data_IF_678737361182
#
_entry.id   IF_678737361182
#
_cell.length_a   1.000
_cell.length_b   1.000
_cell.length_c   1.000
_cell.angle_alpha   90.00
_cell.angle_beta   90.00
_cell.angle_gamma   90.00
#
_symmetry.space_group_name_H-M   'P 1'
#
loop_
_entity.id
_entity.type
_entity.pdbx_description
1 polymer ?
#
# COMPACT_ATOMS: atom_id res chain seq x y z
N UNK A 1 -0.68 -22.67 17.76
CA UNK A 1 -1.25 -22.95 16.67
C UNK A 1 -1.76 -21.39 16.31
N UNK A 2 -1.51 -20.79 15.00
CA UNK A 2 -1.84 -19.58 14.66
C UNK A 2 -3.58 -20.23 13.58
N UNK A 3 -4.71 -19.65 14.12
CA UNK A 3 -5.93 -20.01 13.68
C UNK A 3 -5.80 -19.92 12.35
N UNK A 4 -6.08 -21.06 10.99
CA UNK A 4 -6.15 -20.88 10.01
C UNK A 4 -6.63 -19.88 9.23
N UNK A 5 -5.90 -18.58 9.06
CA UNK A 5 -6.37 -17.68 8.47
C UNK A 5 -6.84 -17.67 7.20
N UNK A 6 -8.23 -17.85 6.85
CA UNK A 6 -9.04 -18.06 5.93
C UNK A 6 -8.96 -16.97 5.06
N UNK A 7 -8.76 -17.29 3.39
CA UNK A 7 -8.34 -15.54 3.05
C UNK A 7 -9.49 -15.09 2.58
N UNK A 8 -9.92 -13.89 2.62
CA UNK A 8 -10.90 -13.09 1.61
C UNK A 8 -10.60 -12.97 0.49
N UNK A 9 -11.59 -12.22 -0.44
CA UNK A 9 -11.82 -11.78 -1.53
C UNK A 9 -10.46 -11.85 -2.49
N UNK A 10 -9.77 -10.89 -1.65
CA UNK A 10 -8.08 -10.14 -1.78
C UNK A 10 -7.43 -10.78 -2.15
N UNK A 11 -7.41 -12.89 -1.82
CA UNK A 11 -6.78 -13.59 -2.01
C UNK A 11 -6.08 -13.90 -3.99
N UNK A 12 -7.58 -13.38 -4.71
CA UNK A 12 -7.84 -13.29 -6.46
C UNK A 12 -7.24 -12.56 -7.07
N UNK A 13 -6.99 -11.48 -6.31
CA UNK A 13 -6.37 -10.19 -6.94
C UNK A 13 -5.28 -9.97 -7.59
N UNK A 14 -5.05 -9.31 -8.51
CA UNK A 14 -3.78 -9.85 -9.21
C UNK A 14 -2.69 -8.54 -8.58
N UNK A 15 -3.06 -7.33 -7.67
CA UNK A 15 -2.03 -6.58 -6.79
C UNK A 15 -1.27 -7.31 -5.65
N UNK A 16 -0.13 -7.36 -5.76
CA UNK A 16 0.76 -8.27 -4.27
C UNK A 16 0.01 -6.72 -3.06
N UNK A 17 -0.25 -5.75 -2.81
CA UNK A 17 -0.42 -5.38 -2.46
C UNK A 17 -1.86 -5.78 -1.49
N UNK A 18 -2.82 -5.83 -2.66
CA UNK A 18 -3.86 -6.55 -1.80
C UNK A 18 -4.19 -7.76 -1.40
N UNK A 19 -3.04 -8.66 -2.23
CA UNK A 19 -2.88 -9.84 -2.03
C UNK A 19 -2.22 -9.91 -0.34
N UNK A 20 -1.08 -9.20 0.06
CA UNK A 20 -0.87 -9.04 1.59
C UNK A 20 -2.00 -8.41 2.70
N UNK A 21 -3.46 -8.30 2.05
CA UNK A 21 -4.60 -7.99 3.02
C UNK A 21 -5.50 -9.22 3.02
N UNK A 22 -4.84 -10.25 2.01
CA UNK A 22 -5.84 -11.34 1.75
C UNK A 22 -6.57 -11.75 3.71
N UNK A 23 -5.05 -12.52 4.38
CA UNK A 23 -5.80 -13.46 5.26
C UNK A 23 -5.70 -11.88 6.90
N UNK A 24 -6.30 -10.84 7.00
CA UNK A 24 -6.63 -9.55 7.27
C UNK A 24 -8.20 -10.19 7.56
N UNK A 25 -8.00 -10.28 9.05
CA UNK A 25 -9.91 -10.79 9.87
C UNK A 25 -10.83 -9.50 9.24
N UNK A 26 -10.86 -9.02 8.39
CA UNK A 26 -11.92 -7.86 7.65
C UNK A 26 -12.29 -8.86 6.41
N UNK A 27 -13.87 -8.66 6.23
CA UNK A 27 -14.26 -9.10 4.97
C UNK A 27 -14.38 -8.84 3.74
N UNK A 28 -12.81 -8.22 3.31
CA UNK A 28 -12.80 -7.12 1.95
C UNK A 28 -13.49 -7.90 0.71
N UNK A 29 -13.77 -6.50 0.19
CA UNK A 29 -14.09 -6.57 -0.91
C UNK A 29 -13.41 -5.95 -2.18
N UNK A 30 -12.66 -6.20 -3.43
CA UNK A 30 -11.98 -5.89 -4.06
C UNK A 30 -13.17 -4.50 -4.51
N UNK A 31 -12.75 -3.03 -5.37
CA UNK A 31 -13.66 -2.13 -5.91
C UNK A 31 -14.19 -2.83 -7.29
N UNK A 32 -15.64 -3.03 -6.80
CA UNK A 32 -17.17 -3.73 -7.68
C UNK A 32 -18.09 -3.40 -7.46
N UNK A 33 -18.85 -3.58 -8.38
CA UNK A 33 -20.50 -3.39 -8.18
C UNK A 33 -20.98 -4.52 -7.30
N UNK A 34 -20.69 -5.72 -6.91
CA UNK A 34 -20.79 -6.79 -5.66
C UNK A 34 -20.56 -5.70 -4.32
N UNK A 35 -19.78 -5.48 -4.30
CA UNK A 35 -19.70 -5.10 -2.98
C UNK A 35 -20.75 -3.88 -2.87
N UNK A 36 -21.11 -2.59 -3.24
CA UNK A 36 -22.09 -1.73 -3.41
C UNK A 36 -23.49 -2.07 -3.25
N UNK A 37 -24.09 -3.12 -4.14
CA UNK A 37 -25.30 -3.71 -4.10
C UNK A 37 -25.29 -4.84 -2.96
N UNK A 38 -24.15 -5.65 -2.11
CA UNK A 38 -24.52 -5.62 -0.67
C UNK A 38 -24.89 -4.85 0.11
N UNK A 39 -23.99 -3.81 0.13
CA UNK A 39 -24.17 -2.54 1.00
C UNK A 39 -25.15 -2.00 0.96
N UNK A 40 -26.27 -1.40 -0.21
CA UNK A 40 -27.29 -1.56 -0.27
C UNK A 40 -28.17 -2.31 0.31
N UNK A 41 -28.16 -3.73 -0.41
CA UNK A 41 -29.43 -4.32 -0.22
C UNK A 41 -29.37 -4.55 1.55
N UNK A 42 -28.06 -4.38 2.47
CA UNK A 42 -28.07 -4.64 4.11
C UNK A 42 -28.66 -3.30 4.73
N UNK A 43 -28.14 -2.07 3.91
CA UNK A 43 -28.33 -0.64 4.34
C UNK A 43 -26.95 -0.38 5.19
N UNK A 44 -25.78 -1.05 4.78
CA UNK A 44 -24.29 -0.69 5.50
C UNK A 44 -23.92 0.42 5.02
N UNK A 45 -22.82 1.44 5.49
CA UNK A 45 -22.25 2.23 4.82
C UNK A 45 -20.88 1.11 3.84
N UNK A 46 -20.25 2.02 3.66
CA UNK A 46 -19.24 1.45 2.88
C UNK A 46 -18.21 1.93 3.03
N UNK A 47 -16.99 1.08 3.86
CA UNK A 47 -15.85 1.83 4.19
C UNK A 47 -14.40 1.83 2.94
N UNK A 48 -14.43 2.64 2.33
CA UNK A 48 -13.11 3.10 1.08
C UNK A 48 -12.08 2.68 1.85
N UNK A 49 -10.89 2.24 1.55
CA UNK A 49 -9.48 1.94 2.03
C UNK A 49 -8.71 2.12 0.93
N UNK A 50 -7.73 2.95 0.32
CA UNK A 50 -7.20 3.21 -0.91
C UNK A 50 -5.55 3.24 0.17
N UNK A 51 -4.86 2.31 -0.87
CA UNK A 51 -3.51 2.71 -0.79
C UNK A 51 -2.56 1.89 -1.92
N UNK A 52 -1.59 2.21 -1.96
CA UNK A 52 -0.44 1.80 -2.76
C UNK A 52 0.79 1.17 -2.01
N UNK A 53 1.55 0.01 -3.21
CA UNK A 53 2.44 -0.76 -2.43
C UNK A 53 3.86 0.31 -3.87
N UNK A 54 4.45 0.87 -2.95
CA UNK A 54 5.51 1.31 -3.89
C UNK A 54 6.68 0.50 -3.65
N UNK A 55 6.86 -0.49 -4.49
CA UNK A 55 7.74 -1.14 -4.19
C UNK A 55 8.30 -0.59 -6.18
N UNK A 56 10.22 0.35 -5.08
CA UNK A 56 11.21 0.64 -6.46
C UNK A 56 11.05 2.16 -6.72
N UNK A 57 11.45 2.56 -5.79
CA UNK A 57 12.66 4.16 -6.39
C UNK A 57 13.97 3.99 -5.03
N UNK A 58 13.63 3.26 -4.14
CA UNK A 58 15.27 3.83 -2.92
C UNK A 58 16.84 3.37 -3.98
N UNK A 59 16.74 2.51 -4.71
CA UNK A 59 17.58 2.24 -5.21
C UNK A 59 18.10 3.63 -6.31
N UNK A 60 17.41 4.60 -6.79
CA UNK A 60 17.59 5.17 -8.17
C UNK A 60 17.97 6.79 -7.05
N UNK A 61 16.97 7.31 -5.80
CA UNK A 61 16.80 8.53 -4.83
C UNK A 61 18.33 8.52 -4.53
N UNK A 62 18.54 7.37 -3.45
CA UNK A 62 19.47 7.25 -2.83
C UNK A 62 20.57 7.85 -3.72
N UNK A 63 21.02 7.16 -5.23
CA UNK A 63 22.28 7.81 -5.95
C UNK A 63 21.78 9.57 -5.99
N UNK A 64 21.18 9.84 -6.29
CA UNK A 64 20.56 11.31 -6.27
C UNK A 64 21.05 12.38 -5.90
N UNK A 65 20.69 11.38 -4.57
CA UNK A 65 21.35 12.35 -3.36
C UNK A 65 22.60 12.29 -3.13
N UNK A 66 23.83 11.26 -3.08
CA UNK A 66 24.48 11.45 -3.14
C UNK A 66 25.13 12.04 -4.56
N UNK A 67 25.35 12.17 -5.85
CA UNK A 67 26.18 13.02 -6.50
C UNK A 67 25.72 14.12 -6.51
N UNK A 68 24.35 14.78 -5.43
CA UNK A 68 24.60 16.51 -5.25
C UNK A 68 25.46 16.58 -3.57
N UNK A 69 25.71 15.72 -2.73
CA UNK A 69 26.07 15.90 -1.90
C UNK A 69 27.89 16.11 -1.61
N UNK A 70 28.15 15.85 -3.02
CA UNK A 70 29.91 16.00 -3.21
C UNK A 70 30.27 17.68 -3.76
N UNK A 71 29.15 18.64 -3.88
CA UNK A 71 29.46 19.80 -4.52
C UNK A 71 29.93 20.92 -3.34
N UNK A 72 29.05 20.45 -2.02
CA UNK A 72 29.40 21.62 -0.91
C UNK A 72 29.88 20.98 0.15
N UNK A 73 30.92 21.72 -0.07
CA UNK A 73 32.27 21.50 0.77
C UNK A 73 33.42 22.45 0.30
N UNK A 74 33.07 23.99 0.42
CA UNK A 74 33.76 24.98 0.18
C UNK A 74 32.98 26.07 1.01
N UNK A 75 33.46 26.78 1.50
CA UNK A 75 32.58 27.93 1.85
C UNK A 75 31.96 28.50 3.21
N UNK A 76 32.73 28.14 4.55
CA UNK A 76 32.14 28.85 5.35
C UNK A 76 33.32 28.82 6.53
N UNK A 77 34.54 29.62 5.37
CA UNK A 77 35.25 30.44 6.58
C UNK A 77 35.23 31.50 7.24
N UNK A 78 34.84 31.89 8.69
CA UNK A 78 34.67 33.07 9.41
C UNK A 78 35.04 34.66 8.61
N UNK A 79 34.35 35.54 9.90
CA UNK A 79 34.52 35.31 11.09
C UNK A 79 32.44 35.73 11.68
#
# INVERSE_FOLDING_TARGET
MTPQKVPNRLAKEKSPYLQQHAHVPVNWFPWSEEAFEIAKRDSKPVFLSIGYFWFMTDTYLSLLACSQMNSLSFLTTTP
#
